data_IF_156889454333
#
_entry.id   IF_156889454333
#
_cell.length_a   1.000
_cell.length_b   1.000
_cell.length_c   1.000
_cell.angle_alpha   90.00
_cell.angle_beta   90.00
_cell.angle_gamma   90.00
#
_symmetry.space_group_name_H-M   'P 1'
#
loop_
_entity.id
_entity.type
_entity.pdbx_description
1 polymer ?
#
# COMPACT_ATOMS: atom_id res chain seq x y z
N UNK A 1 -19.30 24.90 20.13
CA UNK A 1 -18.37 24.72 18.94
C UNK A 1 -18.84 23.23 18.60
N UNK A 2 -19.41 22.18 17.98
CA UNK A 2 -19.13 20.93 17.90
C UNK A 2 -17.95 20.58 16.61
N UNK A 3 -16.57 19.80 17.42
CA UNK A 3 -15.54 19.83 16.68
C UNK A 3 -16.34 18.76 15.98
N UNK A 4 -15.95 18.71 14.53
CA UNK A 4 -16.04 17.87 13.16
C UNK A 4 -15.27 16.77 13.39
N UNK A 5 -15.43 16.14 14.26
CA UNK A 5 -14.47 14.47 14.95
C UNK A 5 -14.66 13.70 13.35
N UNK A 6 -13.44 13.44 12.79
CA UNK A 6 -13.08 12.83 11.21
C UNK A 6 -13.41 11.80 12.22
N UNK A 7 -14.51 10.55 10.91
CA UNK A 7 -14.68 9.16 10.99
C UNK A 7 -13.77 9.18 9.61
N UNK A 8 -12.29 9.26 9.88
CA UNK A 8 -11.55 8.62 8.45
C UNK A 8 -10.21 7.73 9.27
N UNK A 9 -10.30 6.83 8.71
CA UNK A 9 -8.94 5.79 9.15
C UNK A 9 -7.48 6.61 9.06
N UNK A 10 -7.28 7.53 7.92
CA UNK A 10 -6.46 8.70 7.85
C UNK A 10 -5.89 9.61 8.98
N UNK A 11 -7.36 9.66 9.86
CA UNK A 11 -6.72 10.33 10.82
C UNK A 11 -5.94 9.59 12.35
N UNK A 12 -5.39 9.96 12.22
CA UNK A 12 -4.42 9.23 12.89
C UNK A 12 -4.27 9.33 14.65
N UNK A 13 -3.83 8.18 15.34
CA UNK A 13 -4.39 8.78 16.73
C UNK A 13 -2.97 7.84 17.44
N UNK A 14 -1.96 8.08 17.15
CA UNK A 14 -1.20 7.28 17.80
C UNK A 14 0.05 7.02 16.38
N UNK A 15 1.78 6.06 16.82
CA UNK A 15 2.81 6.55 16.44
C UNK A 15 2.82 5.14 15.47
N UNK A 16 1.82 4.30 15.85
CA UNK A 16 1.28 2.86 15.11
C UNK A 16 0.80 3.59 13.72
N UNK A 17 -0.41 3.79 14.35
CA UNK A 17 -1.35 4.52 13.00
C UNK A 17 -0.97 5.74 12.17
N UNK A 18 0.17 6.11 12.61
CA UNK A 18 0.99 6.82 11.41
C UNK A 18 1.87 6.47 10.54
N UNK A 19 2.66 5.11 11.01
CA UNK A 19 3.19 4.17 10.23
C UNK A 19 2.31 3.93 9.36
N UNK A 20 0.92 3.24 9.79
CA UNK A 20 0.50 2.72 9.02
C UNK A 20 -0.07 3.32 7.73
N UNK A 21 -0.52 4.68 8.16
CA UNK A 21 -1.00 5.85 7.26
C UNK A 21 0.82 6.36 6.31
N UNK A 22 1.49 6.15 6.73
CA UNK A 22 2.69 6.14 5.97
C UNK A 22 2.95 5.14 4.79
N UNK A 23 2.31 3.83 4.74
CA UNK A 23 2.44 3.03 4.55
C UNK A 23 1.75 2.74 3.26
N UNK A 24 0.22 3.40 4.17
CA UNK A 24 -0.39 3.06 3.36
C UNK A 24 -0.85 4.49 1.77
N UNK A 25 0.26 5.62 2.25
CA UNK A 25 0.45 6.67 1.31
C UNK A 25 1.73 6.09 0.44
N UNK A 26 2.38 5.43 0.64
CA UNK A 26 3.55 4.46 -0.35
C UNK A 26 2.78 3.65 -1.22
N UNK A 27 1.88 3.17 -0.92
CA UNK A 27 1.10 2.07 -1.62
C UNK A 27 0.21 2.64 -2.67
N UNK A 28 -0.68 3.82 -2.29
CA UNK A 28 -1.56 4.70 -2.84
C UNK A 28 -0.54 5.17 -4.47
N UNK A 29 0.70 5.82 -3.96
CA UNK A 29 1.67 6.63 -5.07
C UNK A 29 2.09 5.59 -6.25
N UNK A 30 2.44 4.47 -5.24
CA UNK A 30 2.83 3.32 -5.87
C UNK A 30 1.80 2.24 -7.15
N UNK A 31 0.54 2.53 -6.36
CA UNK A 31 -0.59 1.64 -7.17
C UNK A 31 -0.66 3.20 -8.59
N UNK A 32 -1.09 4.26 -8.08
CA UNK A 32 -1.32 5.09 -9.26
C UNK A 32 -0.47 5.26 -10.16
N UNK A 33 0.70 5.12 -9.87
CA UNK A 33 1.81 5.07 -10.94
C UNK A 33 1.82 4.13 -11.77
N UNK A 34 1.73 2.47 -11.51
CA UNK A 34 1.14 1.46 -11.79
C UNK A 34 -0.12 1.89 -12.75
N UNK A 35 -0.75 2.39 -12.48
CA UNK A 35 -1.96 2.63 -12.54
C UNK A 35 -1.94 3.55 -14.29
N UNK A 36 -1.36 4.56 -14.16
CA UNK A 36 -1.10 5.54 -14.68
C UNK A 36 0.00 4.85 -16.32
N UNK A 37 0.73 3.99 -15.90
CA UNK A 37 1.62 3.66 -16.98
C UNK A 37 0.80 2.47 -17.88
N UNK A 38 0.41 1.37 -17.33
CA UNK A 38 -0.92 0.44 -17.89
C UNK A 38 -1.72 1.45 -18.73
N UNK A 39 -2.41 2.55 -17.91
CA UNK A 39 -3.58 2.59 -18.99
C UNK A 39 -2.69 3.66 -20.33
N UNK A 40 -1.92 4.52 -20.10
CA UNK A 40 -0.89 4.77 -20.78
C UNK A 40 -0.48 4.20 -22.25
N UNK A 41 -0.03 2.95 -21.53
CA UNK A 41 0.31 1.69 -22.58
C UNK A 41 -1.03 1.41 -23.29
N UNK A 42 -1.95 0.97 -22.84
CA UNK A 42 -3.35 0.82 -22.91
C UNK A 42 -4.14 1.46 -24.26
N UNK A 43 -3.88 2.82 -23.75
CA UNK A 43 -4.14 4.14 -24.54
C UNK A 43 -3.22 4.05 -26.39
N UNK A 44 -2.13 4.30 -25.52
CA UNK A 44 -0.53 4.22 -26.92
C UNK A 44 -0.92 2.90 -27.80
N UNK A 45 -1.03 1.67 -26.89
CA UNK A 45 -1.46 0.59 -28.28
C UNK A 45 -2.82 0.48 -29.25
N UNK A 46 -3.93 1.78 -28.91
CA UNK A 46 -5.09 1.84 -29.26
C UNK A 46 -5.02 3.16 -30.28
N UNK A 47 -3.86 3.86 -29.97
CA UNK A 47 -4.10 5.43 -30.74
C UNK A 47 -3.10 4.72 -31.63
N UNK A 48 -1.94 4.15 -31.82
CA UNK A 48 -1.01 3.63 -33.00
C UNK A 48 -1.04 2.08 -33.02
N UNK A 49 -2.18 1.55 -33.77
CA UNK A 49 -2.09 0.21 -34.43
C UNK A 49 -0.85 0.32 -35.16
N UNK A 50 -0.41 -0.92 -34.99
CA UNK A 50 0.98 -1.24 -36.44
C UNK A 50 1.70 -2.76 -35.97
N UNK A 51 2.73 -3.29 -36.89
CA UNK A 51 3.91 -4.28 -36.39
C UNK A 51 4.56 -3.46 -34.99
N UNK A 52 4.19 -4.36 -33.87
CA UNK A 52 5.09 -4.42 -32.65
C UNK A 52 6.37 -5.40 -32.97
N UNK A 53 7.82 -4.88 -32.73
CA UNK A 53 8.70 -5.36 -32.64
C UNK A 53 8.32 -6.54 -31.46
N UNK A 54 8.52 -8.32 -31.92
CA UNK A 54 8.08 -9.10 -30.92
C UNK A 54 9.13 -9.20 -29.85
N UNK A 55 10.22 -8.55 -30.57
CA UNK A 55 11.39 -8.86 -29.08
C UNK A 55 11.10 -7.77 -28.35
N UNK A 56 10.91 -6.67 -28.66
CA UNK A 56 9.97 -5.55 -26.98
C UNK A 56 9.31 -5.55 -26.19
N UNK A 57 8.07 -6.36 -27.36
CA UNK A 57 6.68 -7.03 -26.51
C UNK A 57 7.11 -7.87 -25.70
N UNK A 58 7.95 -9.07 -26.33
CA UNK A 58 8.43 -9.97 -25.20
C UNK A 58 8.85 -9.16 -24.09
N UNK A 59 9.87 -8.76 -24.37
CA UNK A 59 10.64 -7.77 -23.16
C UNK A 59 9.35 -6.94 -22.18
N UNK A 60 9.04 -6.85 -22.48
CA UNK A 60 7.30 -5.72 -22.24
C UNK A 60 6.57 -6.88 -21.06
N UNK A 61 6.12 -7.76 -21.46
CA UNK A 61 5.01 -8.38 -20.74
C UNK A 61 6.41 -9.50 -19.68
N UNK A 62 7.63 -9.96 -20.21
CA UNK A 62 7.98 -10.14 -18.92
C UNK A 62 8.61 -9.74 -17.65
N UNK A 63 9.51 -8.46 -18.51
CA UNK A 63 9.82 -7.39 -17.70
C UNK A 63 8.58 -6.79 -16.70
N UNK A 64 7.77 -6.10 -17.43
CA UNK A 64 6.45 -5.09 -17.16
C UNK A 64 5.13 -6.10 -16.46
N UNK A 65 5.15 -7.07 -16.82
CA UNK A 65 3.63 -8.44 -16.42
C UNK A 65 4.22 -9.08 -15.25
N UNK A 66 5.57 -9.79 -15.28
CA UNK A 66 5.89 -10.22 -14.14
C UNK A 66 6.72 -10.09 -13.33
N UNK A 67 8.26 -9.68 -13.76
CA UNK A 67 9.29 -9.52 -13.13
C UNK A 67 9.05 -8.43 -11.77
N UNK A 68 8.48 -6.81 -12.93
CA UNK A 68 8.29 -5.94 -11.98
C UNK A 68 7.22 -6.07 -10.75
N UNK A 69 6.01 -6.41 -11.24
CA UNK A 69 4.91 -7.05 -10.39
C UNK A 69 5.88 -7.69 -9.19
N UNK A 70 6.49 -8.70 -9.41
CA UNK A 70 7.19 -9.91 -8.60
C UNK A 70 8.14 -8.61 -7.02
N UNK A 71 8.86 -8.38 -7.96
CA UNK A 71 9.80 -6.92 -7.09
C UNK A 71 8.83 -6.11 -6.39
N UNK A 72 7.96 -5.22 -6.82
CA UNK A 72 7.22 -4.68 -6.26
C UNK A 72 6.76 -5.08 -5.10
N UNK A 73 6.01 -6.50 -5.00
CA UNK A 73 5.04 -6.85 -4.34
C UNK A 73 6.15 -8.04 -3.12
N UNK A 74 7.40 -8.40 -3.70
CA UNK A 74 8.54 -8.67 -2.79
C UNK A 74 8.59 -7.28 -1.83
N UNK A 75 9.33 -6.17 -2.36
CA UNK A 75 9.83 -5.06 -1.72
C UNK A 75 8.48 -4.76 -0.67
N UNK A 76 7.40 -4.56 -0.90
CA UNK A 76 6.13 -3.48 -0.23
C UNK A 76 5.51 -4.58 1.19
N UNK A 77 5.82 -6.35 0.81
CA UNK A 77 5.78 -7.02 1.92
C UNK A 77 6.82 -6.98 3.03
N UNK A 78 7.87 -7.19 2.38
CA UNK A 78 9.04 -7.17 3.38
C UNK A 78 9.21 -5.78 4.42
N UNK A 79 8.60 -4.41 3.51
CA UNK A 79 8.68 -3.43 4.31
C UNK A 79 7.30 -3.74 4.97
N UNK A 80 6.44 -4.01 4.63
CA UNK A 80 5.22 -4.31 5.92
C UNK A 80 5.25 -4.93 7.21
N UNK A 81 6.46 -6.55 6.70
CA UNK A 81 6.51 -7.69 7.69
C UNK A 81 7.27 -6.51 8.59
N UNK A 82 8.48 -5.98 8.17
CA UNK A 82 9.34 -5.55 8.88
C UNK A 82 8.98 -4.13 10.01
N UNK A 83 7.64 -3.65 9.73
CA UNK A 83 6.96 -3.18 10.80
C UNK A 83 6.61 -3.84 11.73
N UNK A 84 6.15 -5.12 11.61
CA UNK A 84 4.99 -5.43 12.60
C UNK A 84 5.81 -5.75 14.37
N UNK A 85 7.19 -5.73 14.30
CA UNK A 85 7.64 -5.50 15.70
C UNK A 85 7.58 -4.22 16.16
N UNK A 86 7.46 -3.18 15.97
CA UNK A 86 7.56 -2.60 16.25
C UNK A 86 5.73 -1.81 16.99
N UNK A 87 4.83 -2.43 15.87
CA UNK A 87 3.43 -2.22 16.03
C UNK A 87 2.72 -3.22 17.79
N UNK A 88 3.74 -4.78 17.61
CA UNK A 88 3.42 -5.47 18.38
C UNK A 88 4.22 -5.00 19.58
N UNK A 89 5.15 -4.42 19.39
CA UNK A 89 6.06 -3.69 20.74
C UNK A 89 4.80 -3.93 21.63
N UNK A 90 5.51 -4.81 23.23
CA UNK A 90 5.00 -4.19 24.88
C UNK A 90 4.52 -2.82 25.46
N UNK A 91 3.67 -2.65 25.77
CA UNK A 91 3.65 -1.61 26.10
C UNK A 91 4.83 -1.11 27.19
N UNK A 92 5.35 -0.06 27.89
CA UNK A 92 6.79 -0.05 28.75
C UNK A 92 6.23 -0.30 29.75
N UNK A 93 7.34 -0.54 31.14
CA UNK A 93 7.07 -1.23 32.56
C UNK A 93 6.18 0.20 32.91
N UNK A 94 5.51 0.25 34.22
CA UNK A 94 4.54 0.78 34.83
C UNK A 94 3.67 1.75 33.92
N UNK A 95 3.39 1.21 32.43
CA UNK A 95 2.03 2.15 31.44
C UNK A 95 0.77 1.37 31.87
N UNK A 96 0.25 2.55 32.06
CA UNK A 96 -1.47 2.62 32.91
C UNK A 96 -2.45 0.74 31.84
N UNK A 97 -2.56 0.21 32.66
CA UNK A 97 -3.21 -0.87 32.08
C UNK A 97 -4.51 -1.17 31.99
N UNK A 98 -5.17 -1.03 31.08
CA UNK A 98 -6.59 -1.01 30.87
C UNK A 98 -7.16 -2.48 31.04
N UNK A 99 -7.99 -3.22 31.41
CA UNK A 99 -8.90 -4.25 31.00
C UNK A 99 -9.68 -4.11 30.22
N UNK A 100 -10.01 -4.78 28.94
CA UNK A 100 -11.11 -4.20 28.03
C UNK A 100 -11.98 -5.69 27.87
N UNK A 101 -13.22 -5.91 28.18
CA UNK A 101 -14.17 -6.94 27.65
C UNK A 101 -14.88 -7.02 26.99
N UNK A 102 -14.87 -7.77 25.53
CA UNK A 102 -16.10 -7.34 24.46
C UNK A 102 -17.22 -8.81 24.88
N UNK A 103 -18.19 -8.24 24.56
CA UNK A 103 -19.14 -9.11 25.04
C UNK A 103 -20.65 -8.93 23.73
N UNK A 104 -21.34 -9.94 23.67
CA UNK A 104 -22.68 -9.98 22.69
C UNK A 104 -23.45 -8.56 22.64
N UNK A 105 -22.69 -8.20 21.60
CA UNK A 105 -23.71 -6.65 20.86
C UNK A 105 -23.28 -5.11 22.13
N UNK A 106 -22.10 -5.31 22.54
CA UNK A 106 -21.48 -4.35 23.17
C UNK A 106 -19.58 -4.92 23.46
#
# INVERSE_FOLDING_TARGET
MIENVSQSTLDTAGAGADSIARLFYVMVFGGVAIWVIVVGLSIYAIVRPGKHNERATRFLVIGGGALFPTIVLTALLSYGLAMLPELQRPAPQGSQVIEVAGVMWW
#
